data_IF_996139798990
#
_entry.id   IF_996139798990
#
_cell.length_a   1.000
_cell.length_b   1.000
_cell.length_c   1.000
_cell.angle_alpha   90.00
_cell.angle_beta   90.00
_cell.angle_gamma   90.00
#
_symmetry.space_group_name_H-M   'P 1'
#
loop_
_entity.id
_entity.type
_entity.pdbx_description
1 polymer ?
#
# COMPACT_ATOMS: atom_id res chain seq x y z
N UNK A 1 -1.50 0.04 -26.06
CA UNK A 1 -2.14 0.60 -24.72
C UNK A 1 -1.42 1.57 -23.55
N UNK A 2 -2.25 2.18 -22.64
CA UNK A 2 -1.69 3.37 -21.82
C UNK A 2 -0.52 3.14 -20.86
N UNK A 3 -0.80 1.46 -20.24
CA UNK A 3 -0.40 1.02 -19.43
C UNK A 3 0.54 -0.48 -19.78
N UNK A 4 1.47 -0.56 -18.64
CA UNK A 4 2.46 -1.53 -19.36
C UNK A 4 1.65 -2.87 -18.75
N UNK A 5 1.83 -4.01 -18.60
CA UNK A 5 1.40 -4.96 -18.45
C UNK A 5 1.25 -5.41 -17.02
N UNK A 6 2.15 -5.09 -16.64
CA UNK A 6 2.88 -5.01 -14.97
C UNK A 6 2.10 -4.06 -14.21
N UNK A 7 1.45 -3.20 -14.94
CA UNK A 7 0.71 -2.61 -14.13
C UNK A 7 -0.87 -3.04 -14.23
N UNK A 8 -1.08 -3.48 -15.00
CA UNK A 8 -2.37 -3.97 -15.28
C UNK A 8 -2.60 -5.11 -14.63
N UNK A 9 -1.58 -5.92 -14.80
CA UNK A 9 -1.39 -7.11 -13.30
C UNK A 9 -1.86 -6.99 -12.35
N UNK A 10 -1.09 -6.33 -11.82
CA UNK A 10 -0.83 -5.73 -10.34
C UNK A 10 -2.14 -4.99 -10.14
N UNK A 11 -3.27 -4.31 -10.78
CA UNK A 11 -4.12 -3.21 -10.56
C UNK A 11 -5.53 -4.55 -10.56
N UNK A 12 -5.57 -5.78 -11.58
CA UNK A 12 -6.54 -6.58 -11.63
C UNK A 12 -6.57 -7.80 -10.36
N UNK A 13 -4.63 -7.67 -10.39
CA UNK A 13 -4.80 -9.35 -9.35
C UNK A 13 -3.93 -8.40 -7.90
N UNK A 14 -4.71 -7.67 -7.16
CA UNK A 14 -3.36 -6.78 -6.32
C UNK A 14 -3.42 -7.30 -5.08
N UNK A 15 -2.30 -7.42 -4.77
CA UNK A 15 -0.94 -8.22 -3.48
C UNK A 15 -1.07 -7.69 -2.46
N UNK A 16 -0.79 -7.88 -1.36
CA UNK A 16 -0.56 -7.67 -0.03
C UNK A 16 -1.60 -6.26 0.37
N UNK A 17 -3.40 -6.96 -0.15
CA UNK A 17 -4.41 -6.26 -0.04
C UNK A 17 -4.40 -6.07 1.72
N UNK A 18 -4.86 -5.67 2.73
CA UNK A 18 -5.21 -5.14 3.78
C UNK A 18 -5.18 -4.22 4.72
N UNK A 19 -4.80 -4.65 5.94
CA UNK A 19 -4.36 -3.98 7.17
C UNK A 19 -3.64 -4.95 8.23
N UNK A 20 -2.12 -4.58 9.04
CA UNK A 20 -1.74 -5.16 9.51
C UNK A 20 -2.26 -4.88 11.29
N UNK A 21 -2.09 -5.44 12.31
CA UNK A 21 -2.37 -4.94 13.35
C UNK A 21 -1.13 -3.29 13.48
N UNK A 22 -1.86 -2.43 13.92
CA UNK A 22 -1.35 -1.15 14.16
C UNK A 22 -0.90 -1.08 15.84
N UNK A 23 -1.24 -1.86 16.78
CA UNK A 23 -0.73 -1.49 17.76
C UNK A 23 0.24 -2.87 18.31
N UNK A 24 0.61 -3.24 16.98
CA UNK A 24 1.65 -4.34 17.69
C UNK A 24 2.94 -3.50 17.09
N UNK A 25 4.27 -3.29 18.24
CA UNK A 25 5.30 -2.77 18.50
C UNK A 25 6.33 -3.00 17.20
N UNK A 26 6.30 -4.23 16.57
CA UNK A 26 6.87 -4.39 15.55
C UNK A 26 6.26 -3.64 13.87
N UNK A 27 5.24 -3.38 14.01
CA UNK A 27 4.63 -2.92 13.03
C UNK A 27 4.56 -1.13 12.36
N UNK A 28 5.35 -0.46 11.66
CA UNK A 28 5.72 0.75 11.34
C UNK A 28 3.94 0.95 10.26
N UNK A 29 3.39 2.39 10.73
CA UNK A 29 2.05 2.39 9.68
C UNK A 29 2.18 4.20 8.97
N UNK A 30 2.70 3.92 7.58
CA UNK A 30 3.03 5.16 6.93
C UNK A 30 1.59 5.09 5.98
N UNK A 31 1.02 6.51 6.51
CA UNK A 31 0.16 7.16 5.21
C UNK A 31 0.16 8.31 4.78
N UNK A 32 0.59 8.58 3.50
CA UNK A 32 0.77 9.65 3.33
C UNK A 32 -0.24 9.77 1.68
N UNK A 33 -0.34 11.18 1.45
CA UNK A 33 -1.26 11.66 0.03
C UNK A 33 -1.21 13.27 0.24
N UNK A 34 -1.62 13.29 -1.08
CA UNK A 34 -1.92 14.79 -1.55
C UNK A 34 -3.09 14.98 -1.93
N UNK A 35 -3.89 15.59 -0.93
CA UNK A 35 -5.80 15.90 -0.83
C UNK A 35 -5.99 16.34 -2.39
N UNK A 36 -4.64 17.40 -2.62
CA UNK A 36 -5.08 18.12 -3.68
C UNK A 36 -4.96 17.17 -5.11
N UNK A 37 -4.59 16.07 -5.50
CA UNK A 37 -4.48 15.09 -6.30
C UNK A 37 -5.61 13.97 -6.57
N UNK A 38 -6.03 13.59 -4.71
CA UNK A 38 -6.59 12.69 -5.04
C UNK A 38 -6.18 11.40 -4.58
N UNK A 39 -5.42 11.28 -4.42
CA UNK A 39 -4.36 10.40 -4.16
C UNK A 39 -3.84 10.31 -2.44
N UNK A 40 -4.62 9.08 -1.89
CA UNK A 40 -3.86 8.58 -0.54
C UNK A 40 -3.84 7.42 -0.87
N UNK A 41 -2.60 7.33 -0.16
CA UNK A 41 -1.40 5.74 0.21
C UNK A 41 -1.23 5.75 1.54
N UNK A 42 -1.37 4.22 1.89
CA UNK A 42 -1.07 4.19 3.23
C UNK A 42 -0.36 2.36 3.00
N UNK A 43 0.93 2.45 3.54
CA UNK A 43 1.63 1.42 3.54
C UNK A 43 2.38 0.88 4.87
N UNK A 44 1.82 -0.50 5.59
CA UNK A 44 2.50 -1.06 6.81
C UNK A 44 3.57 -2.11 6.50
N UNK A 45 4.01 -1.71 7.43
CA UNK A 45 5.34 -2.34 7.28
C UNK A 45 5.37 -3.63 8.65
N UNK A 46 5.90 -4.71 8.74
CA UNK A 46 6.45 -5.60 10.28
C UNK A 46 7.40 -6.21 9.93
N UNK A 47 8.52 -5.70 10.94
CA UNK A 47 9.52 -5.49 10.87
C UNK A 47 10.27 -7.08 11.86
N UNK A 48 11.16 -7.92 11.24
CA UNK A 48 11.36 -9.00 12.38
C UNK A 48 12.60 -8.16 12.95
N UNK A 49 13.11 -8.98 14.06
CA UNK A 49 14.51 -9.09 14.59
C UNK A 49 15.29 -9.32 13.84
#
# INVERSE_FOLDING_TARGET
>A
MAYSDKVIDHYENPRNVGTLDKDAPNVGTGMVGAPACGDVMRLQIQVNE
#
